data_IF_948213309840
#
_entry.id   IF_948213309840
#
_cell.length_a   1.000
_cell.length_b   1.000
_cell.length_c   1.000
_cell.angle_alpha   90.00
_cell.angle_beta   90.00
_cell.angle_gamma   90.00
#
_symmetry.space_group_name_H-M   'P 1'
#
loop_
_entity.id
_entity.type
_entity.pdbx_description
1 polymer ?
#
# COMPACT_ATOMS: atom_id res chain seq x y z
N UNK A 1 -15.70 28.38 10.33
CA UNK A 1 -16.38 27.17 9.86
C UNK A 1 -15.19 26.13 9.44
N UNK A 2 -15.08 25.06 8.84
CA UNK A 2 -14.01 24.15 7.54
C UNK A 2 -15.52 23.38 7.06
N UNK A 3 -14.90 23.48 6.04
CA UNK A 3 -15.30 22.38 4.94
C UNK A 3 -15.07 23.68 3.03
N UNK A 4 -14.41 22.25 2.46
CA UNK A 4 -14.10 21.10 2.35
C UNK A 4 -12.41 21.03 1.48
N UNK A 5 -11.76 19.97 1.52
CA UNK A 5 -10.45 20.26 0.73
C UNK A 5 -10.88 18.68 -0.80
N UNK A 6 -10.48 20.33 -1.77
CA UNK A 6 -10.55 19.77 -2.61
C UNK A 6 -10.23 18.54 -3.83
N UNK A 7 -10.10 17.68 -3.94
CA UNK A 7 -9.55 16.60 -4.56
C UNK A 7 -9.73 16.76 -6.00
N UNK A 8 -8.36 17.51 -6.68
CA UNK A 8 -7.96 18.14 -7.95
C UNK A 8 -7.80 16.48 -8.72
N UNK A 9 -8.92 17.28 -10.02
CA UNK A 9 -9.24 16.12 -10.99
C UNK A 9 -8.21 16.15 -11.98
N UNK A 10 -7.73 17.53 -12.06
CA UNK A 10 -5.92 17.57 -13.54
C UNK A 10 -5.21 16.72 -13.47
N UNK A 11 -5.29 15.57 -13.04
CA UNK A 11 -4.15 14.74 -13.74
C UNK A 11 -4.59 13.28 -14.27
N UNK A 12 -4.95 13.44 -15.12
CA UNK A 12 -5.41 12.48 -16.53
C UNK A 12 -3.43 11.81 -16.72
N UNK A 13 -3.37 11.11 -16.00
CA UNK A 13 -2.26 10.07 -15.61
C UNK A 13 -2.81 8.52 -16.50
N UNK A 14 -2.66 8.78 -18.33
CA UNK A 14 -3.06 7.58 -18.81
C UNK A 14 -2.43 6.20 -18.04
N UNK A 15 -3.30 5.75 -17.81
CA UNK A 15 -3.40 4.56 -16.72
C UNK A 15 -2.67 3.41 -17.08
N UNK A 16 -2.40 3.39 -18.32
CA UNK A 16 -1.44 2.54 -19.54
C UNK A 16 -0.21 3.02 -18.97
N UNK A 17 0.19 4.15 -19.01
CA UNK A 17 2.10 4.93 -17.77
C UNK A 17 2.45 4.77 -16.94
N UNK A 18 1.21 4.45 -16.02
CA UNK A 18 1.44 4.02 -14.57
C UNK A 18 1.81 2.94 -14.19
N UNK A 19 0.92 2.01 -15.45
CA UNK A 19 0.63 0.33 -15.47
C UNK A 19 1.92 -0.52 -16.34
N UNK A 20 2.59 0.09 -17.64
CA UNK A 20 3.55 -0.56 -18.15
C UNK A 20 5.32 -0.05 -17.77
N UNK A 21 4.98 1.33 -17.02
CA UNK A 21 6.34 2.07 -17.05
C UNK A 21 7.15 2.06 -15.48
N UNK A 22 5.82 2.61 -14.53
CA UNK A 22 5.80 2.29 -13.02
C UNK A 22 5.94 1.59 -12.68
N UNK A 23 4.90 -0.03 -12.83
CA UNK A 23 4.74 -0.80 -12.47
C UNK A 23 5.90 -2.11 -12.12
N UNK A 24 6.99 -2.15 -13.40
CA UNK A 24 8.15 -2.96 -13.42
C UNK A 24 9.27 -2.31 -12.60
N UNK A 25 9.20 -1.31 -12.35
CA UNK A 25 10.22 -0.24 -11.46
C UNK A 25 9.63 -0.49 -10.34
N UNK A 26 8.72 -0.24 -10.08
CA UNK A 26 8.44 -0.77 -8.68
C UNK A 26 8.39 -2.14 -8.25
N UNK A 27 8.21 -3.32 -9.11
CA UNK A 27 8.19 -4.87 -8.63
C UNK A 27 9.79 -5.27 -8.17
N UNK A 28 10.56 -4.17 -9.02
CA UNK A 28 12.09 -4.55 -8.85
C UNK A 28 12.16 -4.25 -7.30
N UNK A 29 11.38 -3.36 -6.68
CA UNK A 29 11.73 -2.43 -5.28
C UNK A 29 11.07 -3.73 -4.14
N UNK A 30 10.22 -4.63 -4.70
CA UNK A 30 10.40 -5.16 -3.97
C UNK A 30 10.45 -7.18 -3.87
N UNK A 31 12.00 -6.82 -3.28
CA UNK A 31 12.51 -7.94 -3.17
C UNK A 31 13.43 -8.37 -2.14
N UNK A 32 13.13 -7.72 -0.73
CA UNK A 32 13.09 -8.52 0.74
C UNK A 32 11.84 -9.52 1.23
N UNK A 33 11.98 -10.68 1.33
CA UNK A 33 11.25 -11.81 1.84
C UNK A 33 10.32 -11.09 2.75
N UNK A 34 10.75 -10.68 3.69
CA UNK A 34 10.34 -9.57 5.24
C UNK A 34 9.10 -8.36 4.76
N UNK A 35 9.51 -7.75 3.66
CA UNK A 35 8.71 -7.01 2.97
C UNK A 35 7.18 -7.31 2.67
N UNK A 36 7.52 -8.56 1.80
CA UNK A 36 6.57 -9.92 1.47
C UNK A 36 5.72 -9.74 2.72
N UNK A 37 6.42 -10.57 3.33
CA UNK A 37 5.35 -11.70 4.72
C UNK A 37 4.89 -10.28 5.50
N UNK A 38 5.51 -8.70 5.10
CA UNK A 38 4.64 -7.58 6.22
C UNK A 38 2.86 -7.41 5.28
N UNK A 39 3.75 -7.41 4.13
CA UNK A 39 2.08 -7.02 3.14
C UNK A 39 1.09 -7.83 2.95
N UNK A 40 1.46 -9.10 2.98
CA UNK A 40 0.33 -10.10 3.55
C UNK A 40 -0.09 -9.92 4.42
N UNK A 41 0.27 -9.76 5.70
CA UNK A 41 -0.16 -9.63 6.82
C UNK A 41 -0.86 -8.38 6.76
N UNK A 42 -0.80 -7.10 6.67
CA UNK A 42 -1.18 -6.12 5.59
C UNK A 42 -2.27 -5.50 5.27
N UNK A 43 -2.31 -6.94 4.10
CA UNK A 43 -3.50 -7.20 3.66
C UNK A 43 -4.69 -7.75 3.76
N UNK A 44 -4.09 -8.99 4.81
CA UNK A 44 -5.08 -9.08 5.49
C UNK A 44 -6.17 -8.14 6.77
N UNK A 45 -5.34 -7.11 7.18
CA UNK A 45 -5.94 -6.70 7.95
C UNK A 45 -6.53 -5.23 7.27
N UNK A 46 -6.29 -5.07 6.34
CA UNK A 46 -7.06 -4.17 5.18
C UNK A 46 -8.44 -4.69 4.50
N UNK A 47 -8.46 -6.11 4.04
CA UNK A 47 -9.48 -7.21 3.85
C UNK A 47 -10.92 -7.39 4.90
N UNK A 48 -10.25 -7.17 6.48
CA UNK A 48 -10.83 -7.36 7.90
C UNK A 48 -11.27 -6.23 8.02
N UNK A 49 -10.70 -5.23 7.65
CA UNK A 49 -10.63 -3.67 9.04
C UNK A 49 -11.49 -2.88 7.45
N UNK A 50 -11.29 -3.24 6.51
CA UNK A 50 -10.89 -1.60 5.53
C UNK A 50 -9.91 -0.78 5.47
N UNK A 51 -9.48 -0.62 4.32
CA UNK A 51 -8.46 0.65 4.18
C UNK A 51 -8.46 1.79 5.09
N UNK A 52 -9.81 2.19 4.69
CA UNK A 52 -9.78 3.80 5.27
C UNK A 52 -9.86 4.44 6.61
N UNK A 53 -10.65 3.23 7.36
CA UNK A 53 -10.32 3.07 8.95
C UNK A 53 -9.50 2.72 9.64
N UNK A 54 -8.33 1.42 8.86
CA UNK A 54 -7.20 1.52 9.44
C UNK A 54 -6.16 2.64 9.64
N UNK A 55 -5.73 2.70 10.76
CA UNK A 55 -4.42 3.70 10.99
C UNK A 55 -3.15 2.91 10.82
N UNK A 56 -2.40 3.48 10.95
CA UNK A 56 -0.92 3.09 10.69
C UNK A 56 -0.48 2.13 12.22
N UNK A 57 -0.60 3.18 13.12
CA UNK A 57 -0.40 2.68 14.41
C UNK A 57 -1.15 1.13 14.93
N UNK A 58 -2.76 1.45 14.25
CA UNK A 58 -3.27 0.21 14.58
C UNK A 58 -3.40 -0.85 13.70
N UNK A 59 -2.68 -0.61 12.71
CA UNK A 59 -2.22 -1.66 11.61
C UNK A 59 -0.56 -2.12 12.05
N UNK A 60 0.32 -1.60 12.57
CA UNK A 60 1.30 -2.10 13.31
C UNK A 60 0.99 -3.26 14.43
N UNK A 61 -0.11 -2.55 15.16
CA UNK A 61 -0.54 -3.61 16.18
C UNK A 61 -1.07 -4.85 15.62
N UNK A 62 -1.85 -4.53 14.78
CA UNK A 62 -2.77 -6.14 14.21
C UNK A 62 -1.54 -7.50 13.88
N UNK A 63 -0.75 -6.82 12.86
CA UNK A 63 0.44 -7.74 12.22
C UNK A 63 1.72 -8.01 13.35
N UNK A 64 1.53 -7.38 14.84
CA UNK A 64 2.36 -6.99 15.99
C UNK A 64 3.87 -7.40 15.39
N UNK A 65 4.21 -6.20 14.68
CA UNK A 65 5.47 -5.49 14.21
C UNK A 65 5.75 -3.89 15.06
N UNK A 66 6.50 -4.13 15.65
CA UNK A 66 7.22 -1.46 16.00
C UNK A 66 6.49 -1.11 15.09
N UNK A 67 5.59 0.10 14.80
CA UNK A 67 5.47 0.85 14.46
C UNK A 67 7.55 1.65 13.52
N UNK A 68 8.38 1.27 13.95
CA UNK A 68 10.25 1.58 13.55
C UNK A 68 9.68 0.60 12.39
N UNK A 69 8.96 -0.66 12.61
CA UNK A 69 9.54 -1.88 11.41
C UNK A 69 8.91 -1.63 10.36
N UNK A 70 7.26 -0.98 10.57
CA UNK A 70 6.42 -1.17 9.16
C UNK A 70 7.47 0.42 8.58
N UNK A 71 7.79 1.74 9.34
CA UNK A 71 8.14 3.06 8.79
C UNK A 71 9.59 2.27 8.13
N UNK A 72 10.00 1.33 7.96
CA UNK A 72 11.55 0.97 7.85
C UNK A 72 11.01 0.43 5.90
N UNK A 73 9.69 -0.07 5.83
CA UNK A 73 9.35 -0.37 4.39
C UNK A 73 8.46 0.64 3.51
N UNK A 74 7.76 1.38 4.30
CA UNK A 74 6.50 2.47 4.25
C UNK A 74 6.75 3.65 4.93
N UNK A 75 7.16 4.38 4.13
CA UNK A 75 7.52 5.72 4.38
C UNK A 75 6.06 6.51 4.90
N UNK A 76 5.19 6.18 4.33
CA UNK A 76 3.61 6.44 5.16
C UNK A 76 2.30 5.98 4.70
N UNK A 77 1.03 5.75 5.54
CA UNK A 77 0.01 5.59 4.97
C UNK A 77 -0.43 5.17 3.43
N UNK A 78 -0.55 6.45 2.58
CA UNK A 78 -0.60 6.26 1.08
C UNK A 78 0.53 5.29 0.75
N UNK A 79 1.57 5.06 0.55
CA UNK A 79 2.68 4.53 0.45
C UNK A 79 2.05 2.80 0.63
N UNK A 80 2.07 2.70 2.29
CA UNK A 80 1.27 1.69 2.31
C UNK A 80 0.41 0.87 1.57
N UNK A 81 -0.66 1.67 1.29
CA UNK A 81 -1.86 1.48 0.56
C UNK A 81 -1.73 0.85 -1.07
N UNK A 82 -0.50 2.13 -1.27
CA UNK A 82 -0.47 1.28 -2.74
C UNK A 82 0.32 0.27 -2.81
N UNK A 83 1.64 0.00 -1.91
CA UNK A 83 2.20 -1.43 -2.12
C UNK A 83 1.19 -2.44 -1.79
N UNK A 84 0.25 -2.49 -0.91
CA UNK A 84 -0.95 -3.21 -0.47
C UNK A 84 -1.27 -3.80 -1.72
N UNK A 85 -2.25 -3.12 -2.46
CA UNK A 85 -2.74 -3.18 -3.65
C UNK A 85 -1.88 -3.75 -4.71
N UNK A 86 -0.78 -2.82 -4.77
CA UNK A 86 -0.16 -3.65 -5.87
C UNK A 86 0.50 -5.12 -5.46
N UNK A 87 1.00 -5.44 -4.66
CA UNK A 87 0.87 -6.42 -4.21
C UNK A 87 -0.26 -7.46 -4.66
N UNK A 88 -1.68 -7.17 -3.75
CA UNK A 88 -2.75 -7.95 -4.36
C UNK A 88 -2.95 -8.38 -5.55
N UNK A 89 -2.83 -7.19 -6.75
CA UNK A 89 -2.79 -7.16 -8.17
C UNK A 89 -1.72 -8.65 -8.70
N UNK A 90 -0.27 -8.51 -8.11
CA UNK A 90 0.38 -9.44 -8.47
C UNK A 90 0.22 -10.36 -8.28
N UNK A 91 -0.57 -11.04 -7.19
CA UNK A 91 -0.90 -12.10 -6.95
C UNK A 91 -1.78 -13.03 -7.73
N UNK A 92 -2.63 -11.78 -8.21
CA UNK A 92 -3.69 -12.66 -8.71
C UNK A 92 -3.89 -12.77 -10.35
N UNK A 93 -2.32 -12.71 -10.73
CA UNK A 93 -1.73 -12.69 -12.08
C UNK A 93 -1.19 -14.01 -11.98
N UNK A 94 -0.91 -14.20 -10.67
CA UNK A 94 0.27 -15.62 -10.35
C UNK A 94 -0.79 -16.56 -10.36
N UNK A 95 -2.40 -16.71 -10.18
CA UNK A 95 -3.18 -17.87 -10.34
C UNK A 95 -3.60 -17.73 -11.74
#
# INVERSE_FOLDING_TARGET
MKKKEGFDKKNNVNVNVFNVILFPMFVKELSDPKEISLLERVNEVYLKRGVKRTKMDDMAKAINVSKKTLYKYVKNRKVLVMKSAFFMLLEIEKK
#
